data_IF_487717135266
#
_entry.id   IF_487717135266
#
_cell.length_a   1.000
_cell.length_b   1.000
_cell.length_c   1.000
_cell.angle_alpha   90.00
_cell.angle_beta   90.00
_cell.angle_gamma   90.00
#
_symmetry.space_group_name_H-M   'P 1'
#
loop_
_entity.id
_entity.type
_entity.pdbx_description
1 polymer ?
#
# COMPACT_ATOMS: atom_id res chain seq x y z
N UNK A 1 -10.98 -7.50 -22.93
CA UNK A 1 -11.19 -6.57 -21.88
C UNK A 1 -10.55 -5.44 -21.13
N UNK A 2 -11.32 -4.31 -21.80
CA UNK A 2 -10.53 -2.70 -21.39
C UNK A 2 -10.30 -2.59 -19.85
N UNK A 3 -9.63 -1.44 -19.80
CA UNK A 3 -9.56 -1.22 -18.06
C UNK A 3 -11.00 -0.53 -17.67
N UNK A 4 -11.63 -0.09 -18.06
CA UNK A 4 -13.42 0.55 -17.05
C UNK A 4 -14.28 -1.20 -16.79
N UNK A 5 -14.19 -2.08 -17.81
CA UNK A 5 -14.46 -3.52 -17.42
C UNK A 5 -14.31 -4.41 -16.66
N UNK A 6 -12.43 -4.17 -16.60
CA UNK A 6 -11.78 -4.71 -15.58
C UNK A 6 -11.67 -4.13 -14.04
N UNK A 7 -12.00 -2.63 -13.79
CA UNK A 7 -12.08 -2.10 -12.61
C UNK A 7 -13.66 -2.33 -12.29
N UNK A 8 -14.35 -2.42 -13.28
CA UNK A 8 -16.08 -2.70 -12.72
C UNK A 8 -16.35 -3.66 -12.29
N UNK A 9 -15.37 -4.79 -12.79
CA UNK A 9 -15.47 -6.24 -12.72
C UNK A 9 -15.01 -6.54 -11.38
N UNK A 10 -13.42 -5.72 -11.04
CA UNK A 10 -13.28 -5.85 -9.63
C UNK A 10 -13.98 -5.45 -8.52
N UNK A 11 -14.35 -4.30 -8.68
CA UNK A 11 -15.18 -3.33 -7.76
C UNK A 11 -16.49 -4.41 -7.60
N UNK A 12 -16.85 -4.93 -8.05
CA UNK A 12 -18.50 -6.11 -8.07
C UNK A 12 -17.90 -6.99 -7.08
N UNK A 13 -16.75 -7.74 -7.64
CA UNK A 13 -16.25 -8.98 -6.88
C UNK A 13 -15.83 -8.62 -5.22
N UNK A 14 -15.39 -7.55 -4.94
CA UNK A 14 -14.99 -7.27 -3.66
C UNK A 14 -15.88 -6.58 -3.12
N UNK A 15 -16.95 -6.01 -3.68
CA UNK A 15 -18.39 -5.74 -2.88
C UNK A 15 -19.18 -6.68 -2.40
N UNK A 16 -19.10 -7.88 -3.52
CA UNK A 16 -20.28 -8.88 -3.06
C UNK A 16 -19.24 -10.05 -2.13
N UNK A 17 -17.99 -9.47 -1.84
CA UNK A 17 -16.98 -10.38 -0.78
C UNK A 17 -17.08 -9.28 0.52
N UNK A 18 -17.52 -8.18 0.58
CA UNK A 18 -18.08 -7.36 1.20
C UNK A 18 -16.88 -6.60 2.12
N UNK A 19 -15.79 -6.69 1.12
CA UNK A 19 -14.76 -5.18 1.17
C UNK A 19 -15.13 -3.83 1.03
N UNK A 20 -14.70 -3.56 2.50
CA UNK A 20 -15.30 -2.37 2.75
C UNK A 20 -15.24 -1.22 2.26
N UNK A 21 -13.49 -0.94 1.32
CA UNK A 21 -12.87 0.13 0.28
C UNK A 21 -12.85 -0.80 -1.08
N UNK A 22 -13.91 -1.60 -1.67
CA UNK A 22 -14.15 -2.18 -2.98
C UNK A 22 -13.82 -1.60 -3.94
N UNK A 23 -14.06 -0.13 -4.32
CA UNK A 23 -13.74 0.41 -5.58
C UNK A 23 -12.19 1.01 -5.42
N UNK A 24 -11.81 1.55 -4.11
CA UNK A 24 -10.20 1.95 -3.55
C UNK A 24 -9.29 0.47 -4.31
N UNK A 25 -9.90 -0.60 -3.52
CA UNK A 25 -8.87 -1.82 -3.27
C UNK A 25 -8.52 -2.57 -4.91
N UNK A 26 -9.92 -2.27 -5.25
CA UNK A 26 -10.01 -2.63 -7.09
C UNK A 26 -8.81 -1.96 -7.96
N UNK A 27 -9.17 -0.56 -7.81
CA UNK A 27 -8.78 0.18 -8.80
C UNK A 27 -7.34 0.28 -8.55
N UNK A 28 -6.37 0.23 -7.09
CA UNK A 28 -4.97 -0.12 -6.70
C UNK A 28 -4.52 -1.18 -6.99
N UNK A 29 -5.29 -2.30 -6.61
CA UNK A 29 -4.62 -3.43 -7.68
C UNK A 29 -4.68 -3.80 -9.08
N UNK A 30 -5.77 -2.62 -10.12
CA UNK A 30 -5.77 -2.52 -11.63
C UNK A 30 -4.10 -2.24 -11.68
N UNK A 31 -4.61 -0.90 -10.58
CA UNK A 31 -3.09 0.21 -10.94
C UNK A 31 -1.71 -0.49 -11.06
N UNK A 32 -1.51 -1.66 -10.09
CA UNK A 32 -0.20 -2.43 -9.63
C UNK A 32 0.07 -3.45 -11.05
N UNK A 33 -0.97 -4.23 -11.23
CA UNK A 33 -1.19 -5.18 -12.48
C UNK A 33 -0.50 -4.47 -13.56
N UNK A 34 -1.39 -3.69 -14.01
CA UNK A 34 -1.49 -2.92 -15.61
C UNK A 34 0.14 -2.17 -15.19
N UNK A 35 0.93 -1.55 -14.07
CA UNK A 35 1.93 -0.86 -14.09
C UNK A 35 1.10 0.48 -14.55
N UNK A 36 0.36 1.01 -13.92
CA UNK A 36 -0.98 2.30 -14.20
C UNK A 36 -0.89 3.41 -13.39
N UNK A 37 -1.36 4.14 -13.52
CA UNK A 37 -2.04 4.99 -12.47
C UNK A 37 -2.99 5.39 -12.83
N UNK A 38 -3.67 6.31 -11.44
CA UNK A 38 -5.47 6.56 -11.46
C UNK A 38 -5.96 7.62 -12.54
N UNK A 39 -5.12 8.55 -12.95
CA UNK A 39 -4.98 9.42 -14.33
C UNK A 39 -5.16 8.68 -15.50
N UNK A 40 -4.33 7.92 -15.60
CA UNK A 40 -4.68 6.92 -17.06
C UNK A 40 -5.74 6.20 -16.92
N UNK A 41 -6.08 5.41 -15.82
CA UNK A 41 -7.48 4.56 -15.91
C UNK A 41 -8.54 5.49 -16.09
N UNK A 42 -8.53 6.61 -15.82
CA UNK A 42 -9.74 7.70 -16.02
C UNK A 42 -9.96 8.26 -17.56
N UNK A 43 -8.72 8.34 -18.15
CA UNK A 43 -8.41 9.31 -19.25
C UNK A 43 -8.62 7.82 -20.40
N UNK A 44 -7.77 6.82 -20.53
CA UNK A 44 -7.80 5.85 -21.16
C UNK A 44 -8.80 4.59 -20.90
N UNK A 45 -9.67 4.59 -20.14
CA UNK A 45 -10.48 3.65 -19.73
C UNK A 45 -10.68 2.25 -21.02
N UNK A 46 -10.65 2.92 -22.14
CA UNK A 46 -10.56 2.36 -23.32
C UNK A 46 -9.64 0.88 -23.87
N UNK A 47 -8.12 1.35 -22.89
CA UNK A 47 -7.21 0.97 -23.14
C UNK A 47 -7.30 -1.28 -22.66
N UNK A 48 -6.69 -1.54 -24.05
CA UNK A 48 -7.18 -3.47 -23.30
C UNK A 48 -5.82 -3.53 -22.18
N UNK A 49 -6.48 -4.21 -20.97
CA UNK A 49 -5.57 -5.09 -20.92
C UNK A 49 -5.04 -6.44 -21.17
N UNK A 50 -3.68 -7.01 -21.16
CA UNK A 50 -3.41 -8.09 -21.55
C UNK A 50 -4.23 -9.20 -20.99
N UNK A 51 -4.10 -10.61 -21.40
CA UNK A 51 -4.25 -12.09 -20.94
C UNK A 51 -3.81 -12.19 -19.37
N UNK A 52 -2.62 -11.41 -19.83
CA UNK A 52 -1.18 -11.92 -18.41
C UNK A 52 -1.41 -11.09 -17.75
N UNK A 53 -2.09 -9.49 -17.63
CA UNK A 53 -2.58 -8.64 -16.49
C UNK A 53 -3.63 -9.47 -16.09
N UNK A 54 -4.96 -9.34 -17.02
CA UNK A 54 -6.49 -10.45 -16.29
C UNK A 54 -6.06 -10.97 -15.49
N UNK A 55 -5.41 -12.37 -16.08
CA UNK A 55 -5.26 -13.37 -15.02
C UNK A 55 -4.66 -13.00 -13.88
N UNK A 56 -3.50 -12.03 -13.67
CA UNK A 56 -2.84 -11.79 -12.39
C UNK A 56 -3.99 -10.89 -11.72
N UNK A 57 -4.47 -9.86 -12.36
CA UNK A 57 -5.87 -8.79 -12.10
C UNK A 57 -6.76 -10.16 -10.97
N UNK A 58 -6.97 -11.35 -11.72
CA UNK A 58 -8.38 -11.89 -11.30
C UNK A 58 -7.71 -12.90 -9.77
N UNK A 59 -6.48 -12.88 -9.52
CA UNK A 59 -5.43 -13.46 -8.88
C UNK A 59 -5.81 -12.92 -7.86
N UNK A 60 -5.07 -11.68 -7.60
CA UNK A 60 -5.35 -10.32 -6.81
C UNK A 60 -6.30 -10.34 -6.19
N UNK A 61 -7.62 -10.01 -6.94
CA UNK A 61 -9.28 -10.04 -6.62
C UNK A 61 -9.68 -11.57 -5.43
N UNK A 62 -9.35 -12.60 -5.90
CA UNK A 62 -9.87 -13.57 -5.63
C UNK A 62 -9.08 -14.04 -3.96
N UNK A 63 -7.35 -13.33 -3.83
CA UNK A 63 -6.88 -13.51 -2.53
C UNK A 63 -7.21 -12.27 -1.45
N UNK A 64 -7.99 -11.08 -1.99
CA UNK A 64 -8.26 -9.84 -1.76
C UNK A 64 -10.13 -10.26 -1.22
N UNK A 65 -11.02 -10.76 -1.82
CA UNK A 65 -12.00 -11.14 -1.69
C UNK A 65 -12.19 -12.30 -0.19
N UNK A 66 -10.58 -12.90 0.12
CA UNK A 66 -10.59 -13.45 1.05
C UNK A 66 -10.12 -13.17 2.17
N UNK A 67 -10.21 -12.02 2.35
CA UNK A 67 -9.29 -11.03 3.54
C UNK A 67 -7.93 -10.73 3.39
N UNK A 68 -6.90 -11.09 2.09
CA UNK A 68 -5.69 -11.14 2.59
C UNK A 68 -5.91 -9.66 2.37
N UNK A 69 -5.19 -8.80 3.29
CA UNK A 69 -4.29 -7.50 3.06
C UNK A 69 -4.21 -7.01 1.55
N UNK A 70 -4.58 -5.66 1.22
CA UNK A 70 -4.27 -5.12 0.19
C UNK A 70 -2.68 -4.88 0.20
N UNK A 71 -1.99 -4.28 1.41
CA UNK A 71 -0.72 -4.04 1.62
C UNK A 71 0.03 -5.22 1.25
N UNK A 72 -0.44 -6.21 1.30
CA UNK A 72 0.05 -7.81 1.30
C UNK A 72 0.64 -7.93 -0.43
N UNK A 73 -0.67 -7.73 -0.74
CA UNK A 73 -1.01 -7.84 -2.32
C UNK A 73 0.12 -6.46 -2.91
N UNK A 74 0.03 -5.71 -2.46
CA UNK A 74 0.87 -4.72 -2.72
C UNK A 74 2.45 -4.90 -2.75
N UNK A 75 2.81 -5.22 -1.81
CA UNK A 75 4.19 -5.10 -1.52
C UNK A 75 5.02 -4.53 -0.83
N UNK A 76 4.01 -3.58 -0.27
CA UNK A 76 4.41 -1.88 0.18
C UNK A 76 3.41 -1.32 0.60
N UNK A 77 3.83 -0.54 1.91
CA UNK A 77 2.61 0.25 3.16
C UNK A 77 3.63 1.57 2.31
N UNK A 78 2.59 2.76 2.15
CA UNK A 78 3.61 4.44 2.41
C UNK A 78 2.49 4.89 3.81
N UNK A 79 3.59 5.48 5.47
CA UNK A 79 3.85 6.05 5.67
C UNK A 79 4.83 7.16 5.99
N UNK A 80 4.54 8.28 6.84
CA UNK A 80 5.24 9.53 6.65
C UNK A 80 5.89 9.88 5.21
N UNK A 81 4.92 9.66 4.37
CA UNK A 81 5.54 9.80 2.64
C UNK A 81 7.02 8.73 2.36
N UNK A 82 6.71 7.76 3.50
CA UNK A 82 7.93 6.84 2.60
C UNK A 82 7.27 5.68 2.24
N UNK A 83 7.99 4.86 1.30
CA UNK A 83 7.43 3.35 1.04
C UNK A 83 8.41 2.66 1.58
N UNK A 84 7.36 1.99 2.28
CA UNK A 84 7.67 0.11 3.10
C UNK A 84 7.61 -0.68 2.61
N UNK A 85 8.21 -1.70 2.55
CA UNK A 85 8.07 -3.01 1.91
C UNK A 85 7.39 -4.07 3.01
N UNK A 86 6.49 -4.71 2.82
CA UNK A 86 5.49 -5.33 3.82
C UNK A 86 5.23 -6.64 2.83
N UNK A 87 5.43 -7.56 3.91
CA UNK A 87 4.85 -9.21 3.72
C UNK A 87 3.89 -9.49 4.87
N UNK A 88 3.71 -10.81 4.61
CA UNK A 88 2.60 -11.34 5.46
C UNK A 88 3.79 -11.70 7.22
N UNK A 89 4.72 -11.64 6.97
CA UNK A 89 5.85 -11.86 8.00
C UNK A 89 6.10 -10.40 9.41
N UNK A 90 5.71 -8.93 8.64
CA UNK A 90 5.71 -7.99 9.17
C UNK A 90 4.49 -7.13 9.68
N UNK A 91 3.87 -6.60 11.07
CA UNK A 91 2.72 -5.78 10.55
C UNK A 91 2.92 -4.60 9.90
N UNK A 92 1.82 -4.22 9.21
CA UNK A 92 1.47 -3.26 8.17
C UNK A 92 1.78 -1.79 9.12
N UNK A 93 2.42 -1.00 8.59
CA UNK A 93 2.51 0.29 9.11
C UNK A 93 0.87 1.23 9.21
N UNK A 94 0.84 1.57 10.34
CA UNK A 94 -1.15 2.09 10.48
C UNK A 94 -0.63 3.57 10.54
N UNK A 95 -1.47 4.33 9.90
CA UNK A 95 -1.59 5.62 9.79
C UNK A 95 -1.67 6.78 11.20
N UNK A 96 -2.24 5.96 12.21
CA UNK A 96 -2.42 6.54 13.74
C UNK A 96 -0.82 6.37 14.15
N UNK A 97 -0.33 5.44 13.79
CA UNK A 97 1.37 5.37 14.10
C UNK A 97 2.34 6.68 13.39
N UNK A 98 1.50 7.17 12.89
CA UNK A 98 2.47 8.88 12.29
C UNK A 98 2.27 9.90 13.13
N UNK A 99 1.30 9.76 14.06
CA UNK A 99 1.08 10.46 15.50
C UNK A 99 2.13 10.27 16.40
N UNK A 100 2.93 9.20 16.37
CA UNK A 100 3.92 8.51 17.05
C UNK A 100 5.14 9.36 16.93
N UNK A 101 5.21 9.63 15.53
CA UNK A 101 6.67 9.73 14.68
C UNK A 101 6.38 11.50 14.90
N UNK A 102 5.11 11.66 14.78
CA UNK A 102 5.11 13.33 15.01
C UNK A 102 5.66 13.58 16.12
N UNK A 103 4.87 13.05 17.37
CA UNK A 103 5.20 13.50 18.84
C UNK A 103 6.77 13.44 18.89
N UNK A 104 7.05 11.96 18.81
CA UNK A 104 8.90 11.83 18.97
C UNK A 104 9.69 12.76 18.32
N UNK A 105 9.96 13.34 17.31
CA UNK A 105 10.21 14.36 16.19
C UNK A 105 10.46 15.55 17.31
N UNK A 106 9.48 15.63 17.62
CA UNK A 106 9.33 16.96 19.22
C UNK A 106 10.55 17.17 20.35
N UNK A 107 11.15 15.51 20.64
CA UNK A 107 12.46 15.34 21.32
C UNK A 107 13.74 15.18 21.22
N UNK A 108 13.62 15.24 19.78
CA UNK A 108 15.01 14.83 18.91
C UNK A 108 15.70 15.99 18.15
N UNK A 109 17.10 15.57 19.07
CA UNK A 109 17.92 16.90 18.62
C UNK A 109 19.25 16.30 17.89
N UNK A 110 20.45 16.79 16.91
CA UNK A 110 20.98 16.35 16.07
C UNK A 110 22.21 15.29 16.57
N UNK A 111 22.59 14.39 16.67
CA UNK A 111 23.39 13.42 17.34
C UNK A 111 22.92 12.82 18.25
N UNK A 112 21.75 12.43 18.42
CA UNK A 112 20.98 11.78 19.13
C UNK A 112 21.15 10.11 18.65
N UNK A 113 20.90 9.07 19.36
CA UNK A 113 20.75 7.66 18.96
C UNK A 113 19.38 7.21 19.69
N UNK A 114 18.78 6.63 18.92
CA UNK A 114 17.70 6.01 18.83
C UNK A 114 17.50 4.75 19.05
N UNK A 115 16.43 3.81 19.83
CA UNK A 115 16.38 2.67 19.80
C UNK A 115 14.85 2.09 19.73
N UNK A 116 14.23 1.30 18.42
CA UNK A 116 12.98 1.09 18.07
C UNK A 116 13.16 -0.46 18.76
N UNK A 117 12.45 -1.20 19.72
CA UNK A 117 12.03 -2.15 20.37
C UNK A 117 10.58 -2.72 19.78
N UNK A 118 11.15 -4.01 18.67
CA UNK A 118 10.12 -4.66 17.81
C UNK A 118 9.79 -3.57 16.60
N UNK A 119 10.87 -3.40 16.36
CA UNK A 119 10.72 -2.53 14.80
C UNK A 119 10.19 -2.88 13.88
N UNK A 120 9.43 -3.93 13.82
CA UNK A 120 8.55 -4.46 12.46
C UNK A 120 9.40 -4.52 11.47
N UNK A 121 8.23 -3.82 10.56
CA UNK A 121 8.98 -3.06 9.50
C UNK A 121 10.04 -2.23 9.23
N UNK A 122 10.20 -1.42 10.24
CA UNK A 122 11.27 -0.83 10.50
C UNK A 122 10.86 1.13 10.54
N UNK A 123 9.36 0.85 10.37
CA UNK A 123 8.78 2.54 9.79
C UNK A 123 9.06 3.34 10.59
N UNK A 124 9.13 3.25 11.99
CA UNK A 124 9.05 4.48 12.91
C UNK A 124 10.66 4.59 13.42
N UNK A 125 11.59 3.61 13.32
CA UNK A 125 12.69 4.50 13.40
C UNK A 125 13.32 4.93 12.07
N UNK A 126 13.05 4.37 10.84
CA UNK A 126 13.59 4.71 9.72
C UNK A 126 12.81 6.06 9.22
N UNK A 127 11.48 6.58 9.71
CA UNK A 127 10.97 7.81 9.50
C UNK A 127 12.01 8.67 10.28
N UNK A 128 12.18 8.06 12.03
CA UNK A 128 12.90 9.30 12.33
C UNK A 128 14.20 9.78 12.28
N UNK A 129 14.74 9.14 11.14
CA UNK A 129 16.23 8.54 10.78
C UNK A 129 16.66 9.84 9.64
N UNK A 130 14.97 9.64 8.95
CA UNK A 130 15.01 10.13 7.53
C UNK A 130 14.85 11.82 7.92
N UNK A 131 14.25 11.89 8.62
CA UNK A 131 13.52 13.43 9.00
C UNK A 131 14.45 14.27 10.01
N UNK A 132 15.15 13.32 10.64
CA UNK A 132 16.22 14.26 11.57
C UNK A 132 17.49 14.26 11.24
N UNK A 133 18.47 14.65 11.52
CA UNK A 133 19.97 15.12 11.25
C UNK A 133 20.97 14.41 12.19
N UNK A 134 21.81 13.98 11.88
CA UNK A 134 22.93 13.10 12.38
C UNK A 134 22.43 12.79 13.71
N UNK A 135 21.16 11.70 13.87
CA UNK A 135 20.47 10.78 14.61
C UNK A 135 20.95 9.19 13.89
N UNK A 136 21.80 8.30 14.93
CA UNK A 136 21.70 6.98 14.07
C UNK A 136 20.82 6.44 15.57
N UNK A 137 20.59 4.49 14.80
CA UNK A 137 19.42 4.20 15.23
C UNK A 137 19.16 2.70 14.79
#
# INVERSE_FOLDING_TARGET
MNYTEAFLMGMQKLKEAEIGEAQLDARLLLEEVCGTDHNTLLCHGDREVSEAEEEQYRKALEQRAVHVPLQHLLGYQDFMGLRFQVNEHVLIPRQDTEILVEEAMRYLHDGMRILDLCTGSGCILLSLLHYSNDCEG
#
